data_IF_765602161162
#
_entry.id   IF_765602161162
#
_cell.length_a   1.000
_cell.length_b   1.000
_cell.length_c   1.000
_cell.angle_alpha   90.00
_cell.angle_beta   90.00
_cell.angle_gamma   90.00
#
_symmetry.space_group_name_H-M   'P 1'
#
loop_
_entity.id
_entity.type
_entity.pdbx_description
1 polymer ?
#
# COMPACT_ATOMS: atom_id res chain seq x y z
N UNK A 1 -14.22 -1.21 20.67
CA UNK A 1 -14.38 -1.71 19.09
C UNK A 1 -14.29 -2.74 18.65
N UNK A 2 -16.08 -3.28 18.27
CA UNK A 2 -16.28 -4.53 18.06
C UNK A 2 -15.39 -5.11 16.25
N UNK A 3 -15.11 -5.83 16.05
CA UNK A 3 -14.17 -5.99 15.14
C UNK A 3 -14.90 -6.28 13.79
N UNK A 4 -16.19 -6.54 14.03
CA UNK A 4 -17.04 -6.81 12.88
C UNK A 4 -17.22 -5.16 12.07
N UNK A 5 -17.61 -4.76 13.08
CA UNK A 5 -17.97 -2.85 12.47
C UNK A 5 -16.32 -2.29 12.14
N UNK A 6 -15.21 -2.85 12.65
CA UNK A 6 -14.39 -2.18 11.71
C UNK A 6 -14.02 -2.99 10.31
N UNK A 7 -14.16 -4.27 10.65
CA UNK A 7 -14.05 -4.38 9.02
C UNK A 7 -14.87 -4.01 7.89
N UNK A 8 -16.56 -4.08 8.68
CA UNK A 8 -17.66 -3.14 7.52
C UNK A 8 -17.11 -1.39 7.19
N UNK A 9 -16.20 -1.11 7.86
CA UNK A 9 -15.63 0.47 7.72
C UNK A 9 -14.71 0.73 6.97
N UNK A 10 -13.77 -0.33 7.39
CA UNK A 10 -12.70 -0.47 6.03
C UNK A 10 -12.84 -1.17 5.25
N UNK A 11 -13.73 -2.00 4.92
CA UNK A 11 -14.56 -2.27 3.30
C UNK A 11 -14.82 -0.84 2.61
N UNK A 12 -15.96 -0.54 3.59
CA UNK A 12 -16.75 0.65 2.71
C UNK A 12 -15.93 1.64 2.42
N UNK A 13 -14.74 2.05 3.02
CA UNK A 13 -13.85 3.09 2.83
C UNK A 13 -13.18 2.61 1.40
N UNK A 14 -12.14 1.23 1.22
CA UNK A 14 -11.88 0.69 0.40
C UNK A 14 -12.75 0.75 -1.39
N UNK A 15 -14.12 0.75 -0.81
CA UNK A 15 -14.75 0.33 -2.15
C UNK A 15 -15.08 1.70 -2.48
N UNK A 16 -15.13 3.14 -1.50
CA UNK A 16 -16.00 4.58 -1.89
C UNK A 16 -14.51 4.89 -2.38
N UNK A 17 -13.41 4.97 -1.67
CA UNK A 17 -12.18 6.13 -2.20
C UNK A 17 -10.72 5.07 -2.45
N UNK A 18 -11.07 3.82 -2.61
CA UNK A 18 -10.16 3.16 -3.46
C UNK A 18 -9.46 3.54 -4.40
N UNK A 19 -7.95 2.74 -4.82
CA UNK A 19 -7.82 3.01 -6.29
C UNK A 19 -8.07 1.57 -6.84
N UNK A 20 -8.37 1.12 -7.53
CA UNK A 20 -8.35 0.10 -8.58
C UNK A 20 -7.10 0.09 -8.69
N UNK A 21 -6.17 -1.27 -8.90
CA UNK A 21 -5.22 -2.03 -9.41
C UNK A 21 -4.95 -3.40 -9.07
N UNK A 22 -3.95 -4.20 -9.17
CA UNK A 22 -3.51 -5.21 -9.25
C UNK A 22 -1.99 -5.61 -8.41
N UNK A 23 -2.15 -6.51 -7.61
CA UNK A 23 -1.13 -7.33 -6.67
C UNK A 23 -0.90 -8.75 -7.39
N UNK A 24 0.84 -8.39 -7.60
CA UNK A 24 1.40 -9.55 -8.12
C UNK A 24 2.46 -10.01 -7.01
N UNK A 25 2.51 -11.09 -6.03
CA UNK A 25 3.21 -11.66 -5.25
C UNK A 25 4.56 -11.59 -6.13
N UNK A 26 6.06 -12.23 -5.47
CA UNK A 26 7.02 -12.70 -5.45
C UNK A 26 7.04 -14.05 -7.11
N UNK A 27 7.01 -13.36 -8.09
CA UNK A 27 6.61 -15.47 -8.97
C UNK A 27 5.55 -15.61 -8.51
N UNK A 28 3.93 -14.93 -8.03
CA UNK A 28 2.81 -15.28 -7.95
C UNK A 28 2.31 -14.66 -9.36
N UNK A 29 0.76 -14.94 -9.42
CA UNK A 29 -0.06 -14.27 -10.60
C UNK A 29 -1.01 -12.99 -9.69
N UNK A 30 -1.01 -11.75 -10.64
CA UNK A 30 -1.94 -11.23 -10.34
C UNK A 30 -3.14 -10.91 -9.86
N UNK A 31 -3.52 -10.41 -8.52
CA UNK A 31 -4.82 -10.10 -7.86
C UNK A 31 -5.21 -9.37 -7.59
N UNK A 32 -6.38 -8.94 -8.27
CA UNK A 32 -7.28 -7.72 -8.20
C UNK A 32 -7.04 -7.28 -6.93
N UNK A 33 -6.74 -6.11 -6.63
CA UNK A 33 -7.32 -5.06 -5.16
C UNK A 33 -7.61 -3.49 -5.27
N UNK A 34 -7.90 -3.36 -4.14
CA UNK A 34 -8.61 -1.80 -3.73
C UNK A 34 -7.05 -1.16 -2.93
N UNK A 35 -6.31 -0.18 -3.17
CA UNK A 35 -5.25 0.59 -2.46
C UNK A 35 -5.62 2.07 -2.19
N UNK A 36 -5.22 2.36 -0.89
CA UNK A 36 -4.84 3.58 -0.84
C UNK A 36 -3.25 4.04 -1.52
N UNK A 37 -2.86 5.33 -1.59
CA UNK A 37 -1.81 5.72 -2.10
C UNK A 37 -1.20 7.24 -1.63
N UNK A 38 -0.67 6.79 -0.97
CA UNK A 38 -0.17 8.14 0.42
C UNK A 38 1.75 8.23 -0.45
N UNK A 39 2.13 9.66 -1.37
CA UNK A 39 3.46 10.43 -1.15
C UNK A 39 3.62 10.94 0.39
N UNK A 40 4.94 10.35 1.05
CA UNK A 40 5.50 11.10 2.03
C UNK A 40 5.54 12.40 1.33
N UNK A 41 5.00 13.85 1.52
CA UNK A 41 5.10 15.11 0.94
C UNK A 41 5.32 16.20 2.38
N UNK A 42 4.73 15.57 3.70
CA UNK A 42 4.55 16.29 4.22
C UNK A 42 6.00 16.31 5.54
N UNK A 43 6.59 16.20 4.81
CA UNK A 43 7.92 16.68 6.14
C UNK A 43 8.88 17.77 4.94
N UNK A 44 8.93 19.00 5.25
CA UNK A 44 9.43 19.94 4.31
C UNK A 44 11.14 19.57 3.99
N UNK A 45 11.76 19.15 2.96
CA UNK A 45 12.74 19.26 2.96
C UNK A 45 14.24 20.43 3.19
N UNK A 46 14.68 19.51 4.54
CA UNK A 46 15.35 20.33 5.20
C UNK A 46 16.69 20.55 3.39
N UNK A 47 16.71 22.02 3.11
CA UNK A 47 17.47 22.63 2.27
C UNK A 47 19.31 22.21 2.52
N UNK A 48 19.54 21.21 1.56
CA UNK A 48 20.86 21.00 1.33
C UNK A 48 21.09 19.94 0.99
N UNK A 49 21.39 19.68 -0.36
CA UNK A 49 22.36 18.69 -1.47
C UNK A 49 21.75 17.59 -2.01
N UNK A 50 21.34 17.70 -3.35
CA UNK A 50 20.61 17.41 -4.70
C UNK A 50 20.84 16.22 -4.37
N UNK A 51 20.27 14.67 -3.99
CA UNK A 51 20.24 13.57 -4.03
C UNK A 51 18.70 13.56 -4.57
N UNK A 52 17.92 12.96 -5.34
CA UNK A 52 16.68 12.60 -5.96
C UNK A 52 16.82 11.67 -4.93
N UNK A 53 15.56 11.67 -4.12
CA UNK A 53 15.43 11.05 -3.18
C UNK A 53 14.19 10.16 -3.72
N UNK A 54 14.27 8.96 -4.56
CA UNK A 54 13.57 8.28 -4.73
C UNK A 54 12.17 8.08 -3.66
N UNK A 55 11.69 8.86 -3.03
CA UNK A 55 10.77 8.98 -2.44
C UNK A 55 9.60 7.51 -2.02
N UNK A 56 10.03 6.93 -1.10
CA UNK A 56 9.18 5.87 -0.47
C UNK A 56 7.61 6.25 -0.81
N UNK A 57 6.68 5.34 -1.38
CA UNK A 57 5.20 5.64 -1.33
C UNK A 57 4.50 4.72 -0.56
N UNK A 58 4.08 5.16 0.53
CA UNK A 58 3.17 3.96 1.39
C UNK A 58 2.00 3.63 0.65
N UNK A 59 2.00 2.18 0.79
CA UNK A 59 0.69 1.51 -0.03
C UNK A 59 -0.37 0.90 0.91
N UNK A 60 -1.36 0.93 0.88
CA UNK A 60 -2.08 0.44 1.86
C UNK A 60 -2.95 -0.71 1.03
N UNK A 61 -2.98 -1.68 1.49
CA UNK A 61 -4.68 -2.91 1.00
C UNK A 61 -5.27 -3.86 2.42
N UNK A 62 -6.00 -3.64 1.76
CA UNK A 62 -7.11 -4.82 2.55
C UNK A 62 -6.22 -6.24 2.78
N UNK A 63 -6.39 -6.76 3.88
CA UNK A 63 -5.96 -8.30 4.47
C UNK A 63 -6.56 -9.40 3.93
N UNK A 64 -7.62 -8.99 3.25
CA UNK A 64 -8.69 -9.80 2.52
C UNK A 64 -8.83 -10.21 1.18
N UNK A 65 -7.91 -9.06 0.61
CA UNK A 65 -7.60 -9.03 -1.07
C UNK A 65 -6.32 -9.53 -1.04
N UNK A 66 -5.16 -9.28 -0.22
CA UNK A 66 -3.89 -9.68 -0.50
C UNK A 66 -3.33 -9.87 0.78
N UNK A 67 -1.91 -10.72 0.76
CA UNK A 67 -0.80 -10.78 1.40
C UNK A 67 0.61 -10.41 1.00
N UNK A 68 1.04 -9.17 1.13
CA UNK A 68 1.82 -8.35 0.37
C UNK A 68 3.23 -8.89 1.03
N UNK A 69 4.37 -9.27 0.46
CA UNK A 69 5.61 -9.34 0.29
C UNK A 69 6.77 -8.49 0.09
N UNK A 70 7.31 -8.86 0.43
CA UNK A 70 8.72 -7.82 0.37
C UNK A 70 9.18 -8.19 -1.64
N UNK A 71 9.44 -7.25 -2.18
CA UNK A 71 9.42 -7.87 -4.30
C UNK A 71 8.17 -8.08 -4.59
N UNK A 72 7.11 -7.99 -4.03
CA UNK A 72 6.23 -8.03 -4.68
C UNK A 72 6.04 -6.28 -5.57
N UNK A 73 4.79 -6.85 -6.46
CA UNK A 73 4.31 -5.26 -7.18
C UNK A 73 3.23 -4.91 -7.04
N UNK A 74 2.92 -3.89 -7.08
CA UNK A 74 1.52 -3.47 -7.41
C UNK A 74 1.11 -2.65 -8.72
N UNK A 75 0.47 -2.40 -9.58
CA UNK A 75 -0.14 -2.11 -10.92
C UNK A 75 -1.24 -1.24 -10.37
N UNK A 76 -0.82 0.33 -10.10
CA UNK A 76 -1.84 1.13 -9.68
C UNK A 76 -1.80 2.51 -10.43
N UNK A 77 -3.20 2.50 -11.00
CA UNK A 77 -3.57 3.58 -12.35
C UNK A 77 -2.17 3.88 -13.36
N UNK A 78 -1.56 2.28 -14.01
CA UNK A 78 -0.36 2.25 -14.58
C UNK A 78 0.65 2.45 -14.37
N UNK A 79 0.91 3.01 -13.18
CA UNK A 79 2.22 2.94 -12.72
C UNK A 79 2.69 1.53 -11.84
N UNK A 80 3.76 0.82 -11.87
CA UNK A 80 4.55 -0.38 -11.07
C UNK A 80 4.75 0.04 -9.76
N UNK A 81 4.85 -0.49 -8.89
CA UNK A 81 5.38 -0.07 -7.20
C UNK A 81 5.86 -1.55 -6.98
N UNK A 82 7.00 -1.35 -6.48
CA UNK A 82 7.47 -2.86 -6.31
C UNK A 82 8.03 -2.42 -4.72
N UNK A 83 7.39 -3.15 -3.56
CA UNK A 83 7.40 -3.72 -2.04
C UNK A 83 9.08 -3.45 -1.63
N UNK A 84 9.28 -2.55 -1.48
CA UNK A 84 10.59 -2.29 -0.19
C UNK A 84 10.49 -2.35 0.85
N UNK A 85 10.96 -3.35 1.72
CA UNK A 85 10.81 -4.46 3.07
C UNK A 85 9.86 -5.24 3.52
N UNK A 86 9.26 -4.84 4.34
CA UNK A 86 8.42 -6.10 5.11
C UNK A 86 7.28 -5.29 5.20
N UNK A 87 5.62 -5.88 4.80
CA UNK A 87 5.15 -4.87 5.32
C UNK A 87 4.37 -5.05 6.41
N UNK A 88 3.48 -4.44 6.50
CA UNK A 88 3.50 -4.17 8.12
C UNK A 88 1.57 -3.81 8.15
N UNK A 89 1.34 -4.90 9.54
CA UNK A 89 -0.20 -4.03 9.94
C UNK A 89 -0.04 -3.99 11.29
N UNK A 90 -0.85 -2.84 10.99
CA UNK A 90 -0.45 -1.40 12.61
C UNK A 90 -2.11 -1.56 13.12
N UNK A 91 -2.69 -1.89 12.73
CA UNK A 91 -3.96 -1.97 13.21
C UNK A 91 -4.55 -3.18 14.24
N UNK A 92 -5.17 -2.75 15.32
CA UNK A 92 -5.39 -3.91 16.11
C UNK A 92 -6.19 -4.77 15.66
N UNK A 93 -6.88 -4.96 14.43
CA UNK A 93 -7.86 -6.04 13.64
C UNK A 93 -7.13 -6.75 12.63
N UNK A 94 -6.48 -6.65 12.39
CA UNK A 94 -5.22 -6.54 11.41
C UNK A 94 -6.13 -6.64 9.85
N UNK A 95 -6.56 -5.54 10.08
CA UNK A 95 -7.46 -5.30 8.17
C UNK A 95 -6.24 -4.55 6.82
N UNK A 96 -5.80 -4.42 7.48
CA UNK A 96 -4.91 -3.35 6.64
C UNK A 96 -3.50 -3.47 6.69
N UNK A 97 -2.96 -4.12 5.33
CA UNK A 97 -1.52 -3.71 5.07
C UNK A 97 -0.86 -2.64 5.11
N UNK A 98 0.36 -2.44 5.45
CA UNK A 98 0.82 -0.96 4.89
C UNK A 98 2.49 -1.31 4.28
N UNK A 99 2.76 -1.01 3.09
CA UNK A 99 3.74 -1.62 2.44
C UNK A 99 4.14 -0.20 2.24
N UNK A 100 5.82 0.08 2.30
CA UNK A 100 6.56 0.69 1.60
C UNK A 100 6.82 0.44 -0.03
N UNK A 101 6.77 1.02 -0.97
CA UNK A 101 7.16 1.00 -2.20
C UNK A 101 7.35 1.92 -2.98
N UNK A 102 8.77 1.61 -3.87
CA UNK A 102 9.59 2.81 -4.64
C UNK A 102 8.62 2.20 -6.26
N UNK A 103 8.20 3.10 -7.27
CA UNK A 103 8.73 2.95 -8.74
C UNK A 103 9.44 2.61 -9.53
N UNK A 104 9.23 1.48 -9.83
CA UNK A 104 10.08 1.03 -11.22
C UNK A 104 10.33 1.10 -11.97
#
# INVERSE_FOLDING_TARGET
MDPELAALVVDARFEELGIVGAYTAPGGEPVSVRVFRSRDEDTAAGFGESRPLVRAVTVQVRASEASPAKGGHFDIGGQVMRVEGQPRIEDPARLIWTCQAVPV
#
